data_IF_950178639771
#
_entry.id   IF_950178639771
#
_cell.length_a   1.000
_cell.length_b   1.000
_cell.length_c   1.000
_cell.angle_alpha   90.00
_cell.angle_beta   90.00
_cell.angle_gamma   90.00
#
_symmetry.space_group_name_H-M   'P 1'
#
loop_
_entity.id
_entity.type
_entity.pdbx_description
1 polymer ?
#
# COMPACT_ATOMS: atom_id res chain seq x y z
N UNK A 1 16.88 10.03 18.01
CA UNK A 1 15.62 10.79 17.57
C UNK A 1 15.88 10.94 16.52
N UNK A 2 16.24 12.23 15.63
CA UNK A 2 16.32 12.09 13.94
C UNK A 2 16.49 11.81 13.18
N UNK A 3 18.06 11.38 13.49
CA UNK A 3 18.92 9.96 13.01
C UNK A 3 17.82 8.86 12.42
N UNK A 4 17.15 8.47 13.72
CA UNK A 4 16.31 7.29 13.33
C UNK A 4 15.20 7.32 12.56
N UNK A 5 14.51 8.56 12.71
CA UNK A 5 13.68 9.14 11.79
C UNK A 5 13.61 9.04 10.35
N UNK A 6 14.88 9.95 9.77
CA UNK A 6 15.43 10.10 8.50
C UNK A 6 15.45 8.79 8.23
N UNK A 7 16.41 7.91 8.73
CA UNK A 7 16.58 6.18 8.09
C UNK A 7 15.29 6.15 7.68
N UNK A 8 14.00 5.59 8.53
CA UNK A 8 12.79 5.25 8.50
C UNK A 8 12.13 5.87 7.45
N UNK A 9 12.21 7.65 6.99
CA UNK A 9 11.54 8.23 6.20
C UNK A 9 12.92 7.89 4.96
N UNK A 10 13.60 7.50 4.80
CA UNK A 10 14.20 7.12 3.27
C UNK A 10 14.03 5.76 2.99
N UNK A 11 13.70 4.81 4.06
CA UNK A 11 13.57 3.20 3.84
C UNK A 11 12.37 3.09 3.19
N UNK A 12 11.48 4.04 3.83
CA UNK A 12 9.67 3.85 3.83
C UNK A 12 9.12 4.75 2.81
N UNK A 13 9.68 6.09 2.50
CA UNK A 13 8.78 6.97 1.55
C UNK A 13 8.26 6.48 0.70
N UNK A 14 8.98 5.80 -0.32
CA UNK A 14 8.54 5.20 -1.63
C UNK A 14 7.05 4.52 -1.28
N UNK A 15 7.37 3.21 0.00
CA UNK A 15 6.18 2.51 0.02
C UNK A 15 5.21 3.32 0.49
N UNK A 16 5.26 3.88 1.00
CA UNK A 16 4.21 5.10 1.83
C UNK A 16 3.38 5.58 0.58
N UNK A 17 4.21 6.34 -0.27
CA UNK A 17 3.62 7.40 -0.99
C UNK A 17 2.70 6.51 -2.18
N UNK A 18 3.24 5.32 -2.61
CA UNK A 18 2.92 4.56 -3.57
C UNK A 18 1.01 3.43 -3.00
N UNK A 19 1.31 3.24 -1.63
CA UNK A 19 0.08 2.81 -0.76
C UNK A 19 -0.62 4.58 -0.85
N UNK A 20 -0.77 5.49 -1.10
CA UNK A 20 -1.71 6.93 -0.80
C UNK A 20 -1.96 6.75 -2.54
N UNK A 21 -0.95 6.76 -3.32
CA UNK A 21 -1.60 7.03 -4.81
C UNK A 21 -2.08 6.17 -5.13
N UNK A 22 -1.77 4.76 -5.26
CA UNK A 22 -2.98 3.80 -5.46
C UNK A 22 -4.37 4.11 -5.10
N UNK A 23 -4.55 4.55 -4.02
CA UNK A 23 -5.96 5.15 -3.76
C UNK A 23 -6.69 6.79 -3.68
N UNK A 24 -5.55 7.46 -4.23
CA UNK A 24 -6.02 8.86 -5.01
C UNK A 24 -6.00 9.00 -6.13
N UNK A 25 -5.27 8.55 -6.41
CA UNK A 25 -4.81 8.88 -8.27
C UNK A 25 -3.66 9.55 -8.61
N UNK A 26 -3.80 10.90 -7.29
CA UNK A 26 -3.48 12.46 -7.17
C UNK A 26 -1.70 12.52 -7.12
N UNK A 27 -0.71 12.87 -7.74
CA UNK A 27 0.32 12.94 -7.24
C UNK A 27 0.59 14.42 -6.12
N UNK A 28 -0.21 15.17 -5.93
CA UNK A 28 0.12 16.21 -5.36
C UNK A 28 -0.37 15.26 -3.36
N UNK A 29 -1.62 15.06 -3.94
CA UNK A 29 -2.18 14.28 -2.94
C UNK A 29 -1.78 13.17 -2.19
N UNK A 30 -1.21 12.66 -3.04
CA UNK A 30 -0.02 11.22 -2.43
C UNK A 30 1.14 12.14 -1.57
N UNK A 31 1.60 12.27 -2.44
CA UNK A 31 2.97 13.87 -1.74
C UNK A 31 2.38 14.13 -0.40
N UNK A 32 1.15 14.97 -0.12
CA UNK A 32 0.88 15.56 1.09
C UNK A 32 -0.14 14.74 2.47
N UNK A 33 -0.19 13.35 1.54
CA UNK A 33 -0.70 12.23 2.83
C UNK A 33 0.27 11.64 3.18
N UNK A 34 1.77 11.50 2.24
CA UNK A 34 2.89 11.07 2.66
C UNK A 34 3.31 11.65 4.02
N UNK A 35 3.48 13.03 3.60
CA UNK A 35 4.23 14.05 4.59
C UNK A 35 3.47 14.26 5.89
N UNK A 36 1.95 13.71 5.97
CA UNK A 36 1.00 13.36 6.72
C UNK A 36 1.33 12.70 7.72
N UNK A 37 1.52 11.32 7.48
CA UNK A 37 1.73 9.86 7.60
C UNK A 37 2.87 9.69 8.51
N UNK A 38 4.16 10.64 7.84
CA UNK A 38 5.67 10.98 8.27
C UNK A 38 5.67 11.96 9.25
N UNK A 39 5.05 13.28 9.23
CA UNK A 39 4.73 13.74 10.39
C UNK A 39 4.01 13.06 11.55
N UNK A 40 2.63 12.28 11.56
CA UNK A 40 1.98 11.44 12.87
C UNK A 40 3.23 10.74 13.24
N UNK A 41 4.01 9.71 12.43
CA UNK A 41 4.98 9.08 12.94
C UNK A 41 5.66 9.74 13.91
N UNK A 42 6.63 11.27 13.20
CA UNK A 42 7.67 12.24 14.27
C UNK A 42 6.96 12.51 15.49
N UNK A 43 5.96 13.02 15.49
CA UNK A 43 4.82 12.98 16.24
C UNK A 43 5.08 11.87 17.35
N UNK A 44 4.50 10.24 17.20
CA UNK A 44 4.43 9.69 18.04
C UNK A 44 5.70 9.64 18.68
N UNK A 45 6.77 9.29 18.14
CA UNK A 45 8.38 9.50 18.90
C UNK A 45 8.74 10.43 19.37
N UNK A 46 8.10 11.74 19.27
CA UNK A 46 8.30 12.74 20.26
C UNK A 46 7.90 12.41 21.65
N UNK A 47 6.43 12.03 21.49
CA UNK A 47 5.35 11.56 22.80
C UNK A 47 6.18 10.15 23.50
N UNK A 48 7.33 9.83 23.14
CA UNK A 48 8.35 8.64 23.87
C UNK A 48 7.36 7.29 23.75
N UNK A 49 6.34 6.86 22.14
CA UNK A 49 5.67 5.93 21.64
C UNK A 49 6.93 5.04 20.24
N UNK A 50 7.04 4.14 20.92
CA UNK A 50 7.76 3.19 20.09
C UNK A 50 6.44 2.36 19.16
N UNK A 51 6.89 1.94 17.61
CA UNK A 51 6.21 1.39 16.75
C UNK A 51 7.34 0.49 16.23
N UNK A 52 6.81 -0.61 16.68
CA UNK A 52 6.94 -1.71 16.30
C UNK A 52 7.40 -2.37 14.79
N UNK A 53 6.52 -1.72 13.81
CA UNK A 53 6.72 -1.87 12.55
C UNK A 53 6.23 -1.17 12.02
N UNK A 54 7.10 -0.11 11.68
CA UNK A 54 7.15 1.25 10.63
C UNK A 54 6.64 1.09 10.04
N UNK A 55 6.71 0.21 9.19
CA UNK A 55 6.20 0.10 7.56
C UNK A 55 4.86 0.11 7.39
N UNK A 56 4.28 -0.95 8.10
CA UNK A 56 2.70 -1.46 8.01
C UNK A 56 1.99 -0.18 8.73
N UNK A 57 2.89 0.03 9.78
CA UNK A 57 1.55 1.23 10.64
C UNK A 57 1.80 2.87 10.05
N UNK A 58 3.26 2.93 9.37
CA UNK A 58 2.99 4.02 8.25
C UNK A 58 1.90 3.78 6.83
N UNK A 59 1.71 2.52 6.39
CA UNK A 59 1.09 2.11 5.28
C UNK A 59 -0.43 2.04 5.68
N UNK A 60 -0.37 1.73 6.77
CA UNK A 60 -2.23 1.82 6.94
C UNK A 60 -2.30 3.03 7.65
N UNK A 61 -1.47 4.21 7.68
CA UNK A 61 -1.95 5.26 8.29
C UNK A 61 -2.07 6.26 6.98
N UNK A 62 -1.71 5.78 5.95
CA UNK A 62 -1.51 6.98 4.53
C UNK A 62 -3.05 6.29 3.87
N UNK A 63 -3.01 5.36 4.33
CA UNK A 63 -4.46 4.19 3.81
C UNK A 63 -5.58 4.99 3.83
N UNK A 64 -5.42 5.17 5.49
CA UNK A 64 -7.07 5.92 6.37
C UNK A 64 -6.54 7.46 5.58
N UNK A 65 -5.48 7.94 5.54
CA UNK A 65 -5.82 9.73 4.87
C UNK A 65 -6.29 9.53 3.57
N UNK A 66 -6.30 8.30 2.51
CA UNK A 66 -6.44 8.50 1.05
C UNK A 66 -7.69 8.14 1.33
N UNK A 67 -8.09 7.34 2.23
CA UNK A 67 -9.71 6.93 2.22
C UNK A 67 -10.40 8.07 2.77
N UNK A 68 -9.92 9.00 3.81
CA UNK A 68 -10.66 10.14 4.49
C UNK A 68 -10.73 10.89 3.29
N UNK A 69 -9.57 11.56 2.69
CA UNK A 69 -9.55 12.15 1.22
C UNK A 69 -10.84 11.92 0.16
N UNK A 70 -10.33 10.78 -0.20
CA UNK A 70 -11.48 9.89 -1.67
C UNK A 70 -13.24 10.14 -0.77
N UNK A 71 -12.98 9.90 0.62
CA UNK A 71 -15.00 10.39 0.75
C UNK A 71 -15.39 11.32 0.89
N UNK A 72 -14.13 12.82 1.41
CA UNK A 72 -14.37 13.89 1.51
C UNK A 72 -14.81 14.64 0.17
N UNK A 73 -14.01 14.20 -0.68
CA UNK A 73 -14.22 14.87 -2.15
C UNK A 73 -15.13 14.25 -2.92
N UNK A 74 -15.98 12.73 -2.43
CA UNK A 74 -17.17 12.27 -3.05
C UNK A 74 -18.35 13.37 -2.31
N UNK A 75 -18.15 13.41 -1.07
CA UNK A 75 -19.33 14.40 -0.41
C UNK A 75 -19.04 15.69 -1.08
N UNK A 76 -18.32 16.51 -1.69
CA UNK A 76 -17.86 17.93 -2.00
C UNK A 76 -18.23 17.50 -3.62
N UNK A 77 -17.94 16.82 -4.53
CA UNK A 77 -18.37 17.01 -5.77
C UNK A 77 -19.45 16.27 -6.16
N UNK A 78 -20.16 15.44 -5.73
CA UNK A 78 -20.83 14.72 -6.21
C UNK A 78 -20.77 13.38 -6.92
N UNK A 79 -21.20 12.38 -7.28
CA UNK A 79 -20.48 11.18 -8.69
C UNK A 79 -19.78 12.36 -9.77
N UNK A 80 -18.65 12.32 -9.75
CA UNK A 80 -17.99 12.52 -10.55
C UNK A 80 -18.05 11.45 -11.41
N UNK A 81 -18.48 11.24 -12.72
CA UNK A 81 -18.30 10.36 -13.71
C UNK A 81 -16.91 9.38 -14.11
N UNK A 82 -16.93 8.05 -13.97
CA UNK A 82 -15.62 7.50 -14.94
C UNK A 82 -14.80 8.07 -15.97
N UNK A 83 -15.14 9.31 -16.25
CA UNK A 83 -14.30 10.01 -17.35
C UNK A 83 -13.11 10.35 -16.93
N UNK A 84 -13.01 10.77 -15.68
CA UNK A 84 -11.71 11.54 -14.76
C UNK A 84 -10.38 10.15 -15.08
N UNK A 85 -10.88 9.35 -15.49
CA UNK A 85 -9.97 8.20 -15.35
C UNK A 85 -9.15 8.26 -17.12
N UNK A 86 -9.47 9.14 -17.79
CA UNK A 86 -8.68 9.44 -19.63
C UNK A 86 -8.32 10.64 -19.13
N UNK A 87 -7.86 11.60 -18.35
CA UNK A 87 -6.89 12.86 -18.40
C UNK A 87 -5.91 12.79 -17.04
N UNK A 88 -5.44 11.55 -17.30
CA UNK A 88 -3.65 11.59 -16.72
C UNK A 88 -3.17 12.29 -17.84
N UNK A 89 -2.45 13.54 -17.74
CA UNK A 89 -1.37 13.99 -18.56
C UNK A 89 -0.32 13.83 -18.53
N UNK A 90 -0.25 13.21 -19.47
CA UNK A 90 1.60 12.04 -19.66
C UNK A 90 2.81 12.71 -19.99
N UNK A 91 2.05 14.39 -19.10
CA UNK A 91 3.14 15.48 -19.92
C UNK A 91 4.05 15.73 -17.97
N UNK A 92 3.43 15.43 -16.61
CA UNK A 92 3.81 15.48 -15.93
C UNK A 92 5.31 14.58 -15.34
N UNK A 93 6.37 14.95 -15.49
CA UNK A 93 7.83 14.64 -15.55
C UNK A 93 7.28 13.94 -14.58
N UNK A 94 7.12 12.58 -13.83
CA UNK A 94 7.75 12.03 -12.28
C UNK A 94 9.00 12.15 -12.21
N UNK A 95 9.34 11.85 -10.27
CA UNK A 95 10.47 12.28 -10.08
C UNK A 95 10.83 10.80 -10.63
N UNK A 96 12.45 10.57 -10.85
CA UNK A 96 12.86 9.29 -11.08
C UNK A 96 12.15 7.97 -10.22
N UNK A 97 12.64 8.40 -8.92
CA UNK A 97 11.96 7.59 -7.85
C UNK A 97 10.38 6.76 -8.38
N UNK A 98 9.55 8.01 -8.71
CA UNK A 98 8.60 7.20 -8.82
C UNK A 98 7.77 6.26 -10.25
N UNK A 99 9.23 6.91 -10.86
CA UNK A 99 9.33 5.59 -12.54
C UNK A 99 9.73 4.04 -11.55
N UNK A 100 10.29 4.50 -11.03
CA UNK A 100 11.41 3.33 -10.40
C UNK A 100 10.03 2.33 -9.56
N UNK A 101 9.68 2.71 -8.38
CA UNK A 101 8.49 2.59 -7.70
C UNK A 101 7.00 2.07 -8.98
N UNK A 102 6.70 2.92 -9.77
CA UNK A 102 5.48 2.53 -10.69
C UNK A 102 6.13 0.80 -11.39
N UNK A 103 7.09 0.58 -12.29
CA UNK A 103 8.08 -0.07 -12.94
C UNK A 103 8.29 -1.29 -11.53
N UNK A 104 8.29 -1.25 -10.95
CA UNK A 104 8.06 -2.16 -9.13
C UNK A 104 6.65 -2.70 -9.31
N UNK A 105 5.97 -1.74 -9.35
CA UNK A 105 4.74 -2.14 -8.59
C UNK A 105 4.15 -3.13 -9.84
N UNK A 106 4.27 -2.33 -11.38
CA UNK A 106 3.87 -2.88 -12.62
C UNK A 106 4.36 -4.72 -12.44
N UNK A 107 5.99 -4.94 -12.18
CA UNK A 107 6.28 -6.28 -12.06
C UNK A 107 5.80 -6.96 -11.15
N UNK A 108 5.32 -6.44 -9.73
CA UNK A 108 4.83 -7.19 -8.89
C UNK A 108 3.46 -7.42 -9.58
N UNK A 109 2.55 -6.20 -9.68
CA UNK A 109 1.06 -6.89 -10.24
C UNK A 109 1.13 -7.81 -11.34
N UNK A 110 2.14 -7.78 -12.59
CA UNK A 110 2.30 -8.64 -13.13
C UNK A 110 2.84 -10.64 -12.61
N UNK A 111 3.19 -10.32 -11.62
CA UNK A 111 3.56 -11.54 -10.62
C UNK A 111 2.92 -12.15 -10.14
N UNK A 112 1.69 -11.28 -9.33
CA UNK A 112 0.52 -11.41 -8.57
C UNK A 112 -0.21 -12.52 -9.83
N UNK A 113 -0.48 -11.97 -10.61
CA UNK A 113 -1.09 -12.16 -12.18
C UNK A 113 -0.92 -13.46 -12.15
N UNK A 114 0.42 -14.14 -12.50
CA UNK A 114 0.92 -15.30 -12.55
C UNK A 114 0.67 -16.82 -11.14
N UNK A 115 -0.23 -15.72 -9.74
CA UNK A 115 -0.84 -16.56 -9.00
C UNK A 115 -1.68 -17.03 -9.10
N UNK A 116 -2.15 -18.73 -8.83
CA UNK A 116 -3.28 -19.14 -8.97
C UNK A 116 -4.60 -18.46 -8.38
N UNK A 117 -5.93 -18.62 -9.12
CA UNK A 117 -7.05 -17.07 -8.14
C UNK A 117 -7.22 -17.41 -7.08
N UNK A 118 -7.28 -18.28 -6.53
CA UNK A 118 -7.25 -18.73 -5.26
C UNK A 118 -6.05 -17.90 -4.06
N UNK A 119 -4.95 -18.01 -4.29
CA UNK A 119 -3.82 -17.18 -3.45
C UNK A 119 -4.11 -15.91 -4.12
N UNK A 120 -3.99 -15.26 -5.25
CA UNK A 120 -4.75 -13.98 -5.72
C UNK A 120 -5.55 -13.81 -5.03
N UNK A 121 -6.57 -14.17 -4.68
CA UNK A 121 -7.43 -13.57 -3.63
C UNK A 121 -7.36 -13.20 -2.49
N UNK A 122 -6.97 -14.45 -2.21
CA UNK A 122 -6.55 -14.02 -0.16
C UNK A 122 -5.58 -13.02 -0.44
N UNK A 123 -4.04 -12.63 -1.09
CA UNK A 123 -3.87 -11.93 -1.09
C UNK A 123 -4.25 -10.79 -1.20
N UNK A 124 -5.23 -10.13 -2.55
CA UNK A 124 -6.38 -9.10 -2.54
C UNK A 124 -7.09 -8.61 -1.56
N UNK A 125 -7.39 -9.39 -0.97
CA UNK A 125 -8.41 -9.24 0.21
C UNK A 125 -7.70 -8.73 1.78
N UNK A 126 -6.51 -9.71 1.61
CA UNK A 126 -5.75 -8.98 3.22
C UNK A 126 -4.90 -7.72 2.40
N UNK A 127 -4.89 -7.82 1.16
CA UNK A 127 -3.88 -6.45 1.23
C UNK A 127 -4.01 -5.21 0.06
N UNK A 128 -5.27 -5.02 -0.54
CA UNK A 128 -5.75 -4.32 -1.25
C UNK A 128 -6.97 -4.05 -0.31
N UNK A 129 -7.94 -5.04 0.00
CA UNK A 129 -9.49 -4.49 0.73
C UNK A 129 -8.93 -4.39 2.43
N UNK A 130 -7.95 -4.75 2.15
CA UNK A 130 -7.33 -4.71 4.30
C UNK A 130 -8.04 -5.41 5.42
N UNK A 131 -9.05 -6.93 4.71
CA UNK A 131 -9.61 -7.25 5.25
C UNK A 131 -9.12 -8.29 6.06
N UNK A 132 -9.58 -8.42 7.61
CA UNK A 132 -8.94 -9.15 8.78
C UNK A 132 -9.32 -10.38 8.32
N UNK A 133 -8.15 -11.40 8.63
CA UNK A 133 -8.22 -12.83 8.91
C UNK A 133 -9.83 -13.35 9.06
N UNK A 134 -10.81 -12.96 10.07
CA UNK A 134 -11.86 -13.44 10.50
C UNK A 134 -12.95 -13.09 9.47
N UNK A 135 -12.59 -11.78 8.65
CA UNK A 135 -13.67 -11.43 7.65
C UNK A 135 -13.48 -12.37 6.20
N UNK A 136 -12.39 -12.73 5.92
CA UNK A 136 -11.39 -13.43 5.03
C UNK A 136 -12.18 -14.58 4.65
N UNK A 137 -12.13 -15.36 6.41
CA UNK A 137 -12.47 -16.54 6.95
C UNK A 137 -13.98 -16.56 6.36
N UNK A 138 -14.72 -15.84 6.62
CA UNK A 138 -16.03 -15.82 7.06
C UNK A 138 -16.65 -15.25 5.15
N UNK A 139 -15.82 -14.51 4.10
CA UNK A 139 -16.30 -14.72 3.15
C UNK A 139 -15.90 -15.45 2.17
N UNK A 140 -14.78 -16.59 2.71
CA UNK A 140 -14.41 -17.77 2.08
C UNK A 140 -15.18 -19.43 2.52
N UNK A 141 -16.00 -18.93 3.36
CA UNK A 141 -16.23 -20.36 4.12
C UNK A 141 -15.44 -21.01 4.95
N UNK A 142 -14.12 -20.57 5.30
CA UNK A 142 -12.78 -21.07 6.07
C UNK A 142 -12.72 -21.12 7.47
N UNK A 143 -12.09 -21.95 8.02
CA UNK A 143 -11.47 -21.71 9.12
C UNK A 143 -10.45 -20.29 9.15
N UNK A 144 -10.28 -19.43 10.52
CA UNK A 144 -9.02 -18.43 10.14
C UNK A 144 -7.73 -18.99 10.32
N UNK A 145 -7.46 -20.36 10.89
CA UNK A 145 -6.20 -21.07 10.75
C UNK A 145 -5.88 -21.57 9.25
N UNK A 146 -7.00 -21.83 8.72
CA UNK A 146 -6.82 -22.68 7.03
C UNK A 146 -6.44 -21.28 6.48
N UNK A 147 -7.03 -19.79 6.96
CA UNK A 147 -6.69 -18.58 6.14
C UNK A 147 -5.44 -18.42 6.30
N UNK A 148 -4.79 -18.66 7.26
CA UNK A 148 -3.62 -18.21 7.92
C UNK A 148 -2.52 -19.06 7.04
N UNK A 149 -2.59 -20.06 6.92
CA UNK A 149 -2.01 -21.08 6.02
C UNK A 149 -1.82 -20.66 4.84
N UNK A 150 -3.06 -20.83 3.89
CA UNK A 150 -2.95 -19.97 2.85
C UNK A 150 -2.33 -18.58 2.31
N UNK A 151 -2.84 -18.06 3.07
CA UNK A 151 -1.97 -16.48 3.56
C UNK A 151 -0.45 -16.75 3.38
N UNK A 152 0.02 -17.78 4.22
CA UNK A 152 1.39 -18.09 4.23
C UNK A 152 1.42 -18.69 3.11
N UNK A 153 1.49 -19.68 2.26
CA UNK A 153 1.59 -20.45 1.24
C UNK A 153 1.64 -19.07 -0.25
N UNK A 154 0.73 -18.71 -0.12
CA UNK A 154 0.48 -17.72 -1.31
C UNK A 154 1.63 -16.58 -1.26
N UNK A 155 2.39 -15.88 0.04
CA UNK A 155 3.01 -15.12 0.44
C UNK A 155 4.71 -15.97 -0.12
N UNK A 156 5.00 -17.20 0.22
CA UNK A 156 5.92 -17.74 -0.22
C UNK A 156 5.84 -17.88 -2.01
N UNK A 157 4.89 -18.31 -2.20
CA UNK A 157 4.98 -18.56 -3.96
C UNK A 157 5.54 -17.12 -4.52
N UNK A 158 4.77 -16.04 -3.80
CA UNK A 158 5.10 -14.69 -4.41
C UNK A 158 6.19 -14.57 -4.39
N UNK A 159 6.98 -14.68 -3.00
CA UNK A 159 8.35 -14.23 -2.87
C UNK A 159 9.09 -15.35 -3.61
N UNK A 160 9.05 -16.58 -4.10
CA UNK A 160 9.65 -17.13 -4.71
C UNK A 160 9.56 -16.69 -6.19
N UNK A 161 8.70 -16.22 -7.00
CA UNK A 161 8.38 -15.17 -8.31
C UNK A 161 8.83 -13.76 -8.27
N UNK A 162 9.27 -13.33 -6.97
CA UNK A 162 10.06 -12.29 -6.98
C UNK A 162 11.00 -12.04 -6.65
N UNK A 163 12.28 -13.09 -6.29
CA UNK A 163 13.59 -13.26 -5.88
C UNK A 163 14.34 -13.18 -6.95
N UNK A 164 13.95 -13.40 -8.40
CA UNK A 164 15.00 -12.90 -9.41
C UNK A 164 14.69 -11.84 -9.78
N UNK A 165 13.35 -11.28 -9.42
CA UNK A 165 13.73 -9.78 -9.82
C UNK A 165 14.41 -8.83 -8.83
N UNK A 166 15.27 -9.26 -7.45
CA UNK A 166 15.74 -8.37 -6.95
C UNK A 166 15.39 -8.31 -5.37
N UNK A 167 13.93 -8.84 -5.39
CA UNK A 167 13.37 -8.32 -4.04
C UNK A 167 13.73 -9.87 -3.18
N UNK A 168 14.71 -8.88 -2.20
CA UNK A 168 14.82 -10.16 -0.95
C UNK A 168 13.77 -10.14 0.54
N UNK A 169 13.16 -11.01 0.22
CA UNK A 169 12.50 -11.10 1.38
C UNK A 169 13.19 -11.88 2.50
N UNK A 170 13.92 -11.33 3.59
CA UNK A 170 14.39 -11.09 4.74
C UNK A 170 13.52 -11.49 5.78
#
# INVERSE_FOLDING_TARGET
MQEQFLKIYSIHRGAVWLAAYSRCFNFDVANDLTQEAFFRYWRKLTLGNTVTFERSWLCKVVRNLAEDYCKSSFYKYGTMAPEVFEKIDSHTALPEFVYEQAELFSKVNRTVGELNSKDRQILEMRYTQDCRIVEIAKQLGLKSAAVKMRLFRARTRLAQFLRPLGFGFN
#
